data_IF_829047416692
#
_entry.id   IF_829047416692
#
_cell.length_a   1.000
_cell.length_b   1.000
_cell.length_c   1.000
_cell.angle_alpha   90.00
_cell.angle_beta   90.00
_cell.angle_gamma   90.00
#
_symmetry.space_group_name_H-M   'P 1'
#
loop_
_entity.id
_entity.type
_entity.pdbx_description
1 polymer ?
#
# COMPACT_ATOMS: atom_id res chain seq x y z
N UNK A 1 -10.62 32.01 -1.66
CA UNK A 1 -9.15 31.37 -1.30
C UNK A 1 -9.46 29.87 -1.31
N UNK A 2 -8.61 29.43 -1.27
CA UNK A 2 -8.36 27.96 -1.76
C UNK A 2 -8.47 27.45 -0.49
N UNK A 3 -9.66 26.50 -0.10
CA UNK A 3 -9.70 25.61 1.54
C UNK A 3 -8.23 25.49 1.63
N UNK A 4 -7.92 25.88 2.96
CA UNK A 4 -6.66 25.09 3.50
C UNK A 4 -6.35 24.16 4.35
N UNK A 5 -6.12 23.22 4.22
CA UNK A 5 -6.02 21.91 5.38
C UNK A 5 -5.74 22.52 6.63
N UNK A 6 -6.59 22.44 7.47
CA UNK A 6 -6.14 22.41 9.08
C UNK A 6 -4.91 21.83 9.45
N UNK A 7 -4.30 22.83 10.46
CA UNK A 7 -2.98 22.13 10.95
C UNK A 7 -3.03 21.15 11.73
N UNK A 8 -4.42 21.30 12.67
CA UNK A 8 -4.83 20.17 13.36
C UNK A 8 -5.39 18.82 12.91
N UNK A 9 -6.03 18.98 11.91
CA UNK A 9 -5.93 17.63 10.55
C UNK A 9 -4.77 16.90 10.19
N UNK A 10 -3.84 17.66 9.86
CA UNK A 10 -2.69 17.11 9.70
C UNK A 10 -1.21 16.50 10.55
N UNK A 11 -1.85 16.37 11.98
CA UNK A 11 -1.10 15.92 12.65
C UNK A 11 -2.11 14.72 13.95
N UNK A 12 -3.33 15.17 13.45
CA UNK A 12 -4.10 14.10 14.56
C UNK A 12 -4.56 12.67 13.94
N UNK A 13 -4.21 11.75 15.43
CA UNK A 13 -4.39 10.37 15.81
C UNK A 13 -5.71 10.34 16.05
N UNK A 14 -6.92 11.06 15.72
CA UNK A 14 -7.99 10.65 16.48
C UNK A 14 -9.03 11.24 15.30
N UNK A 15 -10.54 11.22 15.12
CA UNK A 15 -11.13 11.40 14.48
C UNK A 15 -11.94 12.88 15.15
N UNK A 16 -11.44 12.75 16.22
CA UNK A 16 -11.96 13.93 17.32
C UNK A 16 -11.79 15.47 16.11
N UNK A 17 -13.06 16.21 16.15
CA UNK A 17 -12.50 17.92 15.63
C UNK A 17 -12.71 18.53 16.68
N UNK A 18 -11.54 19.54 17.20
CA UNK A 18 -11.40 20.35 17.79
C UNK A 18 -12.98 21.26 17.74
N UNK A 19 -13.39 21.28 19.21
CA UNK A 19 -14.67 22.19 19.55
C UNK A 19 -14.77 23.55 19.13
N UNK A 20 -13.42 24.28 18.76
CA UNK A 20 -14.02 25.68 17.83
C UNK A 20 -14.02 25.01 16.44
N UNK A 21 -13.45 24.26 16.01
CA UNK A 21 -13.36 23.86 14.39
C UNK A 21 -14.76 23.20 14.05
N UNK A 22 -15.85 22.58 14.87
CA UNK A 22 -16.78 22.26 14.71
C UNK A 22 -17.89 22.45 13.70
N UNK A 23 -17.74 24.06 14.02
CA UNK A 23 -18.87 25.14 13.29
C UNK A 23 -18.20 24.95 11.70
N UNK A 24 -17.41 24.56 11.17
CA UNK A 24 -16.99 24.67 9.69
C UNK A 24 -16.34 23.29 9.32
N UNK A 25 -16.11 22.27 10.15
CA UNK A 25 -15.50 21.18 9.76
C UNK A 25 -16.86 20.33 10.10
N UNK A 26 -16.87 18.94 8.98
CA UNK A 26 -17.86 17.74 9.58
C UNK A 26 -17.39 16.72 8.61
N UNK A 27 -16.83 15.09 9.40
CA UNK A 27 -16.77 14.11 8.54
C UNK A 27 -18.30 13.51 7.78
N UNK A 28 -17.86 13.13 6.89
CA UNK A 28 -18.84 12.28 5.90
C UNK A 28 -18.37 11.26 4.98
N UNK A 29 -19.75 10.37 5.03
CA UNK A 29 -19.13 8.83 4.61
C UNK A 29 -19.23 9.22 3.18
N UNK A 30 -18.53 8.55 2.04
CA UNK A 30 -18.75 8.42 0.75
C UNK A 30 -20.19 7.78 0.50
N UNK A 31 -20.76 8.99 -0.89
CA UNK A 31 -21.74 8.96 -0.73
C UNK A 31 -22.85 9.62 -0.18
N UNK A 32 -22.74 10.43 0.71
CA UNK A 32 -24.13 11.21 1.53
C UNK A 32 -23.93 12.79 1.20
N UNK A 33 -24.61 13.49 1.04
CA UNK A 33 -24.88 15.00 0.45
C UNK A 33 -24.36 15.68 1.12
N UNK A 34 -23.03 16.58 0.58
CA UNK A 34 -22.33 17.15 1.71
C UNK A 34 -22.92 18.80 2.04
N UNK A 35 -22.88 18.70 3.15
CA UNK A 35 -24.11 20.00 4.05
C UNK A 35 -22.83 21.83 3.70
N UNK A 36 -24.51 22.32 3.37
CA UNK A 36 -24.09 23.70 2.83
C UNK A 36 -23.27 24.39 3.78
N UNK A 37 -22.15 24.51 3.79
CA UNK A 37 -20.94 25.24 3.99
C UNK A 37 -20.04 24.96 5.31
N UNK A 38 -20.05 23.74 5.20
CA UNK A 38 -18.88 23.46 5.78
C UNK A 38 -18.06 22.57 4.97
N UNK A 39 -16.56 22.84 5.41
CA UNK A 39 -15.55 22.18 4.31
C UNK A 39 -15.63 20.68 4.85
N UNK A 40 -15.15 19.79 4.02
CA UNK A 40 -15.31 18.43 4.12
C UNK A 40 -14.32 17.54 5.05
N UNK A 41 -13.86 16.91 5.88
CA UNK A 41 -13.00 15.83 5.94
C UNK A 41 -13.74 14.73 5.87
N UNK A 42 -12.58 14.20 5.07
CA UNK A 42 -12.60 12.56 4.82
C UNK A 42 -11.58 11.97 5.72
N UNK A 43 -13.00 10.68 6.37
CA UNK A 43 -12.21 9.64 7.47
C UNK A 43 -10.82 9.33 6.93
N UNK A 44 -9.52 9.88 6.66
CA UNK A 44 -8.45 9.41 6.72
C UNK A 44 -8.16 8.28 8.36
N UNK A 45 -8.62 7.02 7.84
CA UNK A 45 -7.58 6.48 8.70
C UNK A 45 -6.69 7.04 9.56
N UNK A 46 -6.46 6.82 10.67
CA UNK A 46 -5.21 7.53 11.19
C UNK A 46 -3.70 7.42 11.02
N UNK A 47 -3.35 6.22 10.30
CA UNK A 47 -2.47 5.24 9.86
C UNK A 47 -1.81 6.51 8.39
N UNK A 48 -2.58 7.68 7.59
CA UNK A 48 -2.19 8.20 6.77
C UNK A 48 -2.35 9.49 6.77
N UNK A 49 -2.57 10.20 8.18
CA UNK A 49 -2.58 11.37 8.60
C UNK A 49 -1.13 12.08 8.71
N UNK A 50 -1.18 13.03 7.91
CA UNK A 50 0.52 13.70 8.24
C UNK A 50 1.75 12.92 7.09
N UNK A 51 1.12 12.02 6.51
CA UNK A 51 1.69 11.81 4.78
C UNK A 51 1.53 12.35 3.74
N UNK A 52 2.21 12.89 3.29
CA UNK A 52 1.89 13.65 1.97
C UNK A 52 2.51 13.04 0.59
N UNK A 53 2.63 11.74 0.52
CA UNK A 53 2.64 10.89 -0.60
C UNK A 53 1.69 9.71 -0.76
N UNK A 54 0.67 9.25 -1.97
CA UNK A 54 0.35 8.19 -1.83
C UNK A 54 0.31 6.55 -2.48
N UNK A 55 2.35 6.50 -2.01
CA UNK A 55 3.22 5.97 -2.47
C UNK A 55 3.73 6.57 -4.37
N UNK A 56 5.25 6.15 -4.41
CA UNK A 56 6.24 6.49 -5.24
C UNK A 56 6.54 5.33 -5.58
N UNK A 57 6.28 4.66 -7.03
CA UNK A 57 6.46 3.60 -7.60
C UNK A 57 8.02 3.94 -8.71
N UNK A 58 8.92 3.50 -8.33
CA UNK A 58 10.28 3.52 -8.33
C UNK A 58 10.74 2.36 -10.30
N UNK A 59 9.78 1.17 -9.59
CA UNK A 59 10.25 0.08 -10.64
C UNK A 59 9.68 -1.13 -10.73
N UNK A 60 9.59 -2.16 -11.88
CA UNK A 60 8.58 -3.14 -11.99
C UNK A 60 9.24 -4.11 -12.59
N UNK A 61 9.44 -5.15 -12.02
CA UNK A 61 10.37 -6.31 -12.77
C UNK A 61 9.24 -7.82 -12.66
N UNK A 62 9.53 -8.34 -14.17
CA UNK A 62 8.20 -9.73 -14.15
C UNK A 62 9.27 -10.96 -13.90
N UNK A 63 8.89 -11.95 -12.96
CA UNK A 63 9.68 -13.09 -12.74
C UNK A 63 9.13 -13.82 -13.51
N UNK A 64 9.58 -14.58 -14.07
CA UNK A 64 8.98 -16.68 -14.85
C UNK A 64 9.28 -17.51 -14.33
N UNK A 65 8.48 -18.17 -13.16
CA UNK A 65 9.09 -19.36 -12.94
C UNK A 65 8.89 -20.58 -13.94
N UNK A 66 9.30 -21.59 -14.14
CA UNK A 66 9.19 -22.54 -14.63
C UNK A 66 8.82 -23.94 -13.75
N UNK A 67 7.70 -24.82 -13.98
CA UNK A 67 7.16 -26.07 -13.47
C UNK A 67 6.60 -26.89 -14.28
N UNK A 68 6.94 -28.00 -14.15
CA UNK A 68 6.24 -29.00 -14.67
C UNK A 68 4.94 -29.60 -14.56
N UNK A 69 4.28 -28.91 -13.50
CA UNK A 69 2.90 -29.14 -13.39
C UNK A 69 1.82 -27.50 -13.09
N UNK A 70 1.23 -27.93 -13.96
CA UNK A 70 0.07 -26.73 -13.78
C UNK A 70 -0.11 -26.69 -12.55
N UNK A 71 -0.95 -27.54 -11.37
CA UNK A 71 -1.40 -27.47 -10.61
C UNK A 71 -0.11 -26.30 -9.52
N UNK A 72 0.97 -26.74 -9.27
CA UNK A 72 2.16 -25.93 -8.74
C UNK A 72 2.16 -24.72 -9.18
N UNK A 73 2.22 -24.49 -10.70
CA UNK A 73 2.30 -22.84 -11.53
C UNK A 73 0.64 -21.79 -10.45
N UNK A 74 0.04 -22.56 -11.07
CA UNK A 74 -1.26 -21.99 -10.57
C UNK A 74 -1.52 -21.92 -8.96
N UNK A 75 -1.09 -22.90 -7.73
CA UNK A 75 -0.96 -21.73 -6.59
C UNK A 75 -0.19 -21.35 -6.24
N UNK A 76 0.95 -21.24 -6.71
CA UNK A 76 1.97 -20.39 -6.72
C UNK A 76 1.74 -18.94 -7.12
N UNK A 77 1.15 -18.74 -7.93
CA UNK A 77 0.92 -17.30 -8.27
C UNK A 77 -0.58 -16.85 -7.77
N UNK A 78 -1.18 -17.79 -7.07
CA UNK A 78 -2.33 -17.49 -6.48
C UNK A 78 -2.39 -17.04 -4.80
N UNK A 79 -1.36 -17.93 -4.68
CA UNK A 79 -0.96 -17.33 -3.34
C UNK A 79 -0.07 -15.71 -3.11
N UNK A 80 0.41 -15.69 -4.13
CA UNK A 80 1.64 -14.44 -4.53
C UNK A 80 0.90 -13.18 -4.60
N UNK A 81 -0.51 -12.59 -5.48
CA UNK A 81 -1.25 -11.46 -5.97
C UNK A 81 -1.41 -11.15 -4.63
N UNK A 82 -1.08 -9.65 -4.94
CA UNK A 82 -1.30 -8.41 -3.74
C UNK A 82 -0.29 -8.68 -2.42
N UNK A 83 0.56 -9.75 -2.32
CA UNK A 83 1.42 -9.83 -1.34
C UNK A 83 2.35 -8.63 -1.19
N UNK A 84 2.90 -8.67 0.01
CA UNK A 84 3.87 -7.61 -0.01
C UNK A 84 5.34 -8.43 0.65
N UNK A 85 6.59 -8.40 -0.05
CA UNK A 85 7.74 -8.99 0.27
C UNK A 85 8.93 -8.17 0.35
N UNK A 86 10.05 -8.49 0.71
CA UNK A 86 11.16 -8.33 0.90
C UNK A 86 11.83 -7.77 -0.18
N UNK A 87 11.91 -9.01 -0.94
CA UNK A 87 12.20 -9.11 -2.25
C UNK A 87 11.46 -9.70 -3.16
N UNK A 88 11.78 -10.02 -4.47
CA UNK A 88 11.39 -11.06 -5.53
C UNK A 88 12.35 -12.23 -5.25
N UNK A 89 11.64 -13.61 -5.78
CA UNK A 89 12.46 -14.84 -5.34
C UNK A 89 13.08 -14.91 -6.46
N UNK A 90 13.07 -14.34 -7.47
CA UNK A 90 14.29 -14.75 -8.73
C UNK A 90 15.71 -13.67 -8.58
N UNK A 91 14.97 -12.94 -7.37
CA UNK A 91 16.23 -11.72 -7.36
C UNK A 91 15.35 -10.46 -7.73
N UNK A 92 16.31 -9.41 -7.88
CA UNK A 92 15.83 -7.78 -7.65
C UNK A 92 16.91 -6.82 -8.69
N UNK A 93 18.15 -7.24 -8.85
CA UNK A 93 19.05 -7.05 -9.45
C UNK A 93 19.58 -6.19 -8.47
N UNK A 94 20.21 -6.34 -7.30
CA UNK A 94 20.68 -5.58 -6.22
C UNK A 94 20.10 -4.60 -6.21
N UNK A 95 18.60 -3.97 -6.47
CA UNK A 95 17.64 -2.92 -6.20
C UNK A 95 17.63 -3.05 -4.67
N UNK A 96 17.22 -3.27 -3.92
CA UNK A 96 16.95 -3.58 -2.35
C UNK A 96 17.68 -3.36 -1.82
N UNK A 97 18.90 -4.26 -1.82
CA UNK A 97 20.24 -3.36 -0.91
C UNK A 97 20.77 -2.28 -1.22
N UNK A 98 20.06 -1.52 -2.20
CA UNK A 98 20.78 -0.15 -2.28
C UNK A 98 19.85 0.57 -1.97
N UNK A 99 18.47 0.59 -1.99
CA UNK A 99 17.59 1.75 -2.01
C UNK A 99 16.71 1.29 -1.03
N UNK A 100 16.61 0.39 -0.43
CA UNK A 100 15.66 -0.16 0.85
C UNK A 100 14.41 -0.68 -0.24
N UNK A 101 13.73 -0.89 1.31
CA UNK A 101 12.30 -0.38 1.50
C UNK A 101 11.76 -2.49 0.86
N UNK A 102 10.65 -2.26 0.17
CA UNK A 102 9.79 -3.75 0.24
C UNK A 102 9.00 -3.74 -1.71
N UNK A 103 8.56 -4.72 -1.65
CA UNK A 103 7.97 -5.02 -3.19
C UNK A 103 6.35 -5.34 -3.17
N UNK A 104 5.53 -5.42 -4.11
CA UNK A 104 4.35 -5.27 -4.25
C UNK A 104 4.10 -6.38 -5.10
N UNK A 105 3.59 -7.41 -5.24
CA UNK A 105 2.86 -8.69 -6.42
C UNK A 105 1.82 -7.52 -6.95
N UNK A 106 1.97 -7.08 -8.07
CA UNK A 106 0.80 -6.70 -8.87
C UNK A 106 -0.24 -7.58 -9.95
N UNK A 107 0.50 -8.32 -10.38
CA UNK A 107 0.09 -9.51 -11.37
C UNK A 107 0.40 -10.40 -11.27
N UNK A 108 -0.12 -11.64 -11.80
CA UNK A 108 0.15 -13.09 -12.00
C UNK A 108 -0.48 -13.74 -13.03
N UNK A 109 -0.05 -14.00 -13.74
CA UNK A 109 0.11 -15.01 -15.34
C UNK A 109 -0.14 -16.19 -14.67
N UNK A 110 -0.44 -17.21 -15.46
CA UNK A 110 -0.28 -19.10 -16.03
C UNK A 110 -0.34 -19.32 -17.24
N UNK A 111 0.63 -19.87 -17.69
CA UNK A 111 0.26 -20.71 -19.13
C UNK A 111 1.34 -21.65 -19.61
N UNK A 112 0.82 -22.01 -20.76
CA UNK A 112 1.62 -23.29 -21.05
C UNK A 112 2.75 -23.07 -22.07
N UNK A 113 4.01 -23.13 -22.56
CA UNK A 113 4.95 -22.67 -23.29
C UNK A 113 5.19 -23.90 -24.33
N UNK A 114 4.47 -24.96 -24.24
CA UNK A 114 4.59 -26.32 -24.85
C UNK A 114 5.59 -27.00 -24.68
N UNK A 115 6.66 -27.18 -23.21
CA UNK A 115 6.94 -27.94 -22.40
C UNK A 115 6.73 -27.64 -21.14
N UNK A 116 6.94 -26.13 -20.33
CA UNK A 116 6.42 -26.28 -19.39
C UNK A 116 5.40 -25.31 -19.02
N UNK A 117 4.94 -25.32 -17.53
CA UNK A 117 3.58 -24.29 -16.95
C UNK A 117 4.84 -23.16 -16.99
N UNK A 118 4.51 -22.12 -17.13
CA UNK A 118 5.29 -20.52 -17.08
C UNK A 118 4.15 -19.92 -15.59
N UNK A 119 4.53 -19.71 -14.95
CA UNK A 119 4.11 -18.11 -13.83
C UNK A 119 4.60 -17.32 -13.82
N UNK A 120 4.12 -15.99 -14.52
CA UNK A 120 4.73 -14.79 -14.02
C UNK A 120 4.33 -14.29 -12.84
N UNK A 121 4.85 -13.32 -12.50
CA UNK A 121 5.13 -12.31 -11.07
C UNK A 121 5.43 -11.02 -11.74
N UNK A 122 4.54 -10.10 -11.47
CA UNK A 122 5.05 -8.74 -11.64
C UNK A 122 5.00 -8.12 -10.61
N UNK A 123 6.06 -7.21 -10.13
CA UNK A 123 6.36 -6.82 -9.24
C UNK A 123 6.95 -5.14 -9.07
N UNK A 124 6.26 -4.39 -8.38
CA UNK A 124 6.18 -3.23 -7.90
C UNK A 124 6.84 -2.79 -6.86
N UNK A 125 8.35 -2.14 -7.43
CA UNK A 125 9.48 -1.24 -5.93
C UNK A 125 8.59 -0.21 -5.10
N UNK A 126 9.02 -0.58 -3.58
CA UNK A 126 8.17 1.11 -3.39
C UNK A 126 9.17 2.06 -3.41
N UNK A 127 8.21 3.47 -3.40
CA UNK A 127 9.39 4.65 -3.67
C UNK A 127 10.40 4.97 -2.63
N UNK A 128 10.58 4.64 -1.14
CA UNK A 128 11.65 4.53 -0.39
C UNK A 128 11.64 3.43 0.32
N UNK A 129 13.01 3.62 0.94
CA UNK A 129 13.09 2.56 2.56
C UNK A 129 12.23 2.20 3.18
N UNK A 130 10.88 2.48 3.55
CA UNK A 130 9.56 3.04 4.40
C UNK A 130 9.07 1.89 4.07
N UNK A 131 8.81 1.15 2.58
CA UNK A 131 8.50 0.06 1.96
C UNK A 131 6.88 0.78 1.34
N UNK A 132 5.96 -0.64 1.06
CA UNK A 132 4.38 -0.49 0.56
C UNK A 132 3.78 -0.11 2.18
N UNK A 133 2.73 0.12 2.39
CA UNK A 133 1.94 0.34 3.57
C UNK A 133 1.40 -1.35 3.53
N UNK A 134 1.82 -1.93 4.76
CA UNK A 134 1.54 -3.36 5.03
C UNK A 134 0.30 -3.32 5.64
N UNK A 135 -0.69 -2.12 5.74
CA UNK A 135 -1.65 -2.31 6.15
C UNK A 135 -2.80 -1.71 5.20
N UNK A 136 -2.22 -1.23 4.06
CA UNK A 136 -3.31 -1.08 3.00
C UNK A 136 -3.20 -2.24 2.04
N UNK A 137 -2.03 -2.58 2.09
CA UNK A 137 -1.82 -4.01 0.86
C UNK A 137 -0.87 -5.08 1.56
N UNK A 138 -0.88 -5.43 2.54
CA UNK A 138 -0.53 -6.50 3.19
C UNK A 138 -1.18 -7.31 3.92
N UNK A 139 -0.69 -8.12 4.96
CA UNK A 139 -1.73 -8.35 5.61
C UNK A 139 -2.08 -8.26 7.22
N UNK A 140 -0.99 -7.13 7.43
CA UNK A 140 -0.89 -6.33 8.71
C UNK A 140 -2.54 -5.70 9.03
N UNK A 141 -2.96 -6.08 10.19
CA UNK A 141 -4.28 -5.79 11.10
C UNK A 141 -4.03 -4.29 11.01
N UNK A 142 -5.03 -3.07 10.29
CA UNK A 142 -4.89 -1.76 10.41
C UNK A 142 -5.29 -1.74 11.46
N UNK A 143 -5.68 -2.00 12.73
CA UNK A 143 -6.33 -1.76 14.28
C UNK A 143 -4.90 -1.95 15.44
N UNK A 144 -4.19 -2.86 14.52
CA UNK A 144 -2.64 -3.08 15.46
C UNK A 144 -1.63 -3.44 15.19
N UNK A 145 -1.51 -2.06 14.91
CA UNK A 145 0.24 -1.55 14.33
C UNK A 145 1.04 -1.99 15.51
N UNK A 146 2.29 -2.45 15.78
CA UNK A 146 2.89 -2.43 16.78
C UNK A 146 3.97 -1.77 16.32
N UNK A 147 4.13 -0.41 16.95
CA UNK A 147 5.04 0.45 16.71
C UNK A 147 6.34 0.26 17.23
N UNK A 148 6.99 -0.50 16.60
CA UNK A 148 8.54 -0.68 17.04
C UNK A 148 9.08 0.55 16.52
N UNK A 149 9.63 0.63 17.68
CA UNK A 149 10.29 2.14 17.95
C UNK A 149 11.84 1.35 17.20
N UNK A 150 12.31 2.54 16.57
CA UNK A 150 14.27 2.13 16.06
C UNK A 150 14.75 1.94 17.28
N UNK A 151 15.49 0.73 17.51
CA UNK A 151 15.81 0.63 19.03
C UNK A 151 17.39 1.45 18.56
N UNK A 152 17.44 2.66 19.50
CA UNK A 152 18.46 3.23 19.36
C UNK A 152 20.29 2.68 19.43
#
# INVERSE_FOLDING_TARGET
MAPTTPDWYLGSKTTDIPKDAQKNYQWILPGDPIPEGFMILFDVDSRFKGQDSFDWSMYTITETGKHSNKSKAGWISAKALNSVVASPDLGDFGLTAKLGGNWKVDDVSVYYDGRHWLADRSYTKSGDSRGWNLAVYGDEDPENLDVKEPQK
#
